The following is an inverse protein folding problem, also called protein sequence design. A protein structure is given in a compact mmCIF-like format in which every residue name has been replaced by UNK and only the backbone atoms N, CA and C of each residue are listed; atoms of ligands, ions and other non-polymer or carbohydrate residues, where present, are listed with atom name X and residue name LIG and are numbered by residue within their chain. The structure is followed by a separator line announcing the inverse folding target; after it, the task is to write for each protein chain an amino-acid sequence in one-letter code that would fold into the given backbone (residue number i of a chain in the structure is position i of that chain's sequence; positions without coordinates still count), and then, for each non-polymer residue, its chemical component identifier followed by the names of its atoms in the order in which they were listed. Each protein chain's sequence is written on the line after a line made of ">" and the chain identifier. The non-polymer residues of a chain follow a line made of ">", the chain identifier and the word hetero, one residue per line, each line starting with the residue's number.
data_IF_453263871403
#
_entry.id   IF_453263871403
#
_cell.length_a   1.000
_cell.length_b   1.000
_cell.length_c   1.000
_cell.angle_alpha   90.00
_cell.angle_beta   90.00
_cell.angle_gamma   90.00
#
_symmetry.space_group_name_H-M   'P 1'
#
loop_
_entity.id
_entity.type
_entity.pdbx_description
1 polymer ?
#
# COMPACT_ATOMS: atom_id res chain seq x y z
N UNK A 1 3.80 0.25 29.89
CA UNK A 1 3.44 1.14 28.81
C UNK A 1 2.58 0.16 28.18
N UNK A 2 1.70 1.00 27.72
CA UNK A 2 0.35 0.46 26.86
C UNK A 2 1.51 0.37 25.46
N UNK A 3 0.90 -1.01 24.79
CA UNK A 3 1.40 -1.13 23.59
C UNK A 3 1.01 -0.05 22.17
N UNK A 4 1.60 0.58 21.69
CA UNK A 4 1.41 1.89 20.81
C UNK A 4 0.51 1.16 19.89
N UNK A 5 0.13 -0.02 19.40
CA UNK A 5 -0.60 -0.40 18.08
C UNK A 5 -1.44 -2.20 19.08
N UNK A 6 -2.72 -1.94 18.77
CA UNK A 6 -3.56 -2.91 19.38
C UNK A 6 -4.91 -3.13 18.28
N UNK A 7 -4.40 -4.62 18.64
CA UNK A 7 -5.14 -5.44 16.80
C UNK A 7 -6.09 -6.29 17.61
N UNK A 8 -7.59 -5.81 17.37
CA UNK A 8 -8.73 -7.10 17.86
C UNK A 8 -9.51 -7.69 16.64
N UNK A 9 -9.21 -8.75 16.51
CA UNK A 9 -10.34 -9.23 15.56
C UNK A 9 -11.76 -9.20 16.01
N UNK A 10 -12.34 -8.78 15.27
CA UNK A 10 -13.97 -8.81 15.51
C UNK A 10 -14.85 -10.01 15.07
N UNK A 11 -14.71 -10.63 13.97
CA UNK A 11 -15.10 -11.40 13.21
C UNK A 11 -14.73 -11.92 12.13
N UNK A 12 -14.59 -13.26 12.14
CA UNK A 12 -14.29 -14.66 11.20
C UNK A 12 -15.34 -15.01 10.30
N UNK A 13 -14.66 -15.30 8.65
CA UNK A 13 -15.17 -15.80 7.97
C UNK A 13 -15.28 -17.23 7.91
N UNK A 14 -16.43 -17.84 8.34
CA UNK A 14 -16.40 -19.49 8.60
C UNK A 14 -15.76 -20.70 7.25
N UNK A 15 -15.58 -19.90 6.23
CA UNK A 15 -15.04 -20.59 4.91
C UNK A 15 -13.64 -20.18 4.78
N UNK A 16 -13.23 -19.17 4.92
CA UNK A 16 -11.92 -18.13 4.54
C UNK A 16 -10.97 -17.82 5.79
N UNK A 17 -9.51 -17.55 5.67
CA UNK A 17 -8.61 -17.26 6.53
C UNK A 17 -9.39 -15.50 6.75
N UNK A 18 -10.16 -14.85 5.99
CA UNK A 18 -10.69 -13.68 5.80
C UNK A 18 -11.36 -13.28 7.31
N UNK A 19 -11.09 -12.01 7.51
CA UNK A 19 -11.03 -11.19 8.83
C UNK A 19 -11.51 -9.79 9.02
N UNK A 20 -12.42 -9.64 10.35
CA UNK A 20 -12.41 -8.38 10.10
C UNK A 20 -12.17 -7.98 11.73
N UNK A 21 -11.41 -6.73 11.84
CA UNK A 21 -10.72 -6.25 12.74
C UNK A 21 -10.63 -5.28 12.94
N UNK A 22 -10.11 -4.66 14.36
CA UNK A 22 -9.55 -2.78 14.40
C UNK A 22 -8.38 -2.84 15.29
N UNK A 23 -7.60 -1.96 14.14
CA UNK A 23 -6.31 -1.52 14.55
C UNK A 23 -6.23 -0.18 15.51
N UNK A 24 -6.17 -0.11 16.74
CA UNK A 24 -6.04 1.40 17.98
C UNK A 24 -4.66 2.04 17.38
N UNK A 25 -4.62 3.12 16.77
CA UNK A 25 -3.44 3.69 16.36
C UNK A 25 -3.48 5.27 17.55
N UNK A 26 -2.41 5.82 17.24
CA UNK A 26 -2.23 7.08 17.78
C UNK A 26 -3.58 8.36 17.46
N UNK A 27 -3.58 8.08 16.17
CA UNK A 27 -4.23 9.25 15.79
C UNK A 27 -5.67 8.66 14.96
N UNK A 28 -6.11 6.99 15.89
CA UNK A 28 -7.38 7.00 15.70
C UNK A 28 -7.59 5.34 14.88
N UNK A 29 -8.48 4.99 15.40
CA UNK A 29 -9.04 3.21 14.95
C UNK A 29 -9.25 3.32 13.75
N UNK A 30 -8.57 2.12 12.74
CA UNK A 30 -8.77 1.74 11.91
C UNK A 30 -9.68 0.41 11.39
N UNK A 31 -10.73 0.29 11.01
CA UNK A 31 -11.20 -1.09 10.37
C UNK A 31 -10.58 -1.67 9.13
N UNK A 32 -10.13 -2.93 9.39
CA UNK A 32 -9.96 -3.98 8.36
C UNK A 32 -10.71 -4.82 8.17
N UNK A 33 -10.41 -5.56 6.36
CA UNK A 33 -9.42 -5.25 5.85
C UNK A 33 -9.68 -3.44 4.88
N UNK A 34 -8.32 -2.36 5.02
CA UNK A 34 -8.16 -1.56 4.60
C UNK A 34 -7.27 -1.42 4.01
N UNK A 35 -7.40 -0.53 2.48
CA UNK A 35 -6.82 0.21 1.76
C UNK A 35 -6.26 1.35 1.90
N UNK A 36 -4.68 1.65 2.08
CA UNK A 36 -4.32 2.74 2.41
C UNK A 36 -4.14 3.43 1.02
N UNK A 37 -4.50 4.97 0.80
CA UNK A 37 -4.14 5.57 -0.38
C UNK A 37 -2.69 6.17 -0.46
N UNK A 38 -1.68 6.11 -1.54
CA UNK A 38 -0.48 6.65 -1.21
C UNK A 38 -0.21 8.09 -1.41
N UNK A 39 0.43 8.47 -0.11
CA UNK A 39 0.74 10.04 -0.16
C UNK A 39 2.24 9.96 -0.48
N UNK A 40 2.75 9.82 -1.55
CA UNK A 40 4.35 10.28 -1.77
C UNK A 40 5.27 11.62 -0.73
N UNK A 41 5.02 12.66 -1.28
CA UNK A 41 5.14 13.85 -0.80
C UNK A 41 4.50 14.30 0.03
N UNK A 42 3.85 13.63 1.08
CA UNK A 42 3.11 14.18 2.29
C UNK A 42 1.87 14.82 1.30
N UNK A 43 1.13 13.88 0.21
CA UNK A 43 -0.52 14.40 0.10
C UNK A 43 -0.57 13.04 -1.18
N UNK A 44 -1.84 12.42 -1.32
CA UNK A 44 -2.19 11.95 -2.21
C UNK A 44 -2.03 12.34 -3.41
N UNK A 45 -1.78 11.92 -4.44
CA UNK A 45 -1.69 12.38 -5.83
C UNK A 45 -3.15 13.33 -6.17
N UNK A 46 -3.53 14.12 -6.62
CA UNK A 46 -4.82 15.05 -7.23
C UNK A 46 -5.71 14.89 -6.01
N UNK A 47 -5.80 14.86 -4.84
CA UNK A 47 -6.61 14.51 -3.54
C UNK A 47 -6.03 15.84 -2.25
N UNK A 48 -7.15 16.21 -1.87
CA UNK A 48 -6.91 17.17 -0.40
C UNK A 48 -7.33 16.32 0.71
N UNK A 49 -7.03 16.71 1.72
CA UNK A 49 -7.69 15.96 2.95
C UNK A 49 -9.24 15.92 3.19
N UNK A 50 -10.19 16.80 2.77
CA UNK A 50 -11.15 16.65 2.24
C UNK A 50 -11.80 16.06 1.52
N UNK A 51 -11.22 15.85 0.30
CA UNK A 51 -11.39 15.00 -0.68
C UNK A 51 -10.96 13.12 -0.01
N UNK A 52 -10.04 12.86 0.90
CA UNK A 52 -9.33 11.80 1.34
C UNK A 52 -10.88 11.32 2.46
N UNK A 53 -11.47 12.49 3.15
CA UNK A 53 -12.18 12.51 3.85
C UNK A 53 -13.77 12.09 3.29
N UNK A 54 -14.11 12.65 2.56
CA UNK A 54 -15.35 12.42 1.51
C UNK A 54 -15.63 11.01 0.80
N UNK A 55 -13.68 10.38 0.74
CA UNK A 55 -13.76 9.17 0.18
C UNK A 55 -13.86 8.24 1.45
N UNK A 56 -14.16 8.65 2.56
CA UNK A 56 -14.08 7.70 3.97
C UNK A 56 -12.56 7.02 3.95
N UNK A 57 -11.14 7.49 3.70
CA UNK A 57 -9.88 7.27 4.04
C UNK A 57 -9.75 7.10 5.66
N UNK A 58 -9.38 6.02 6.16
CA UNK A 58 -8.95 5.69 7.92
C UNK A 58 -7.57 5.70 7.94
N UNK A 59 -7.03 5.62 6.89
CA UNK A 59 -5.54 5.59 7.24
C UNK A 59 -4.72 6.14 5.81
N UNK A 60 -3.48 6.48 5.74
CA UNK A 60 -2.96 6.95 4.14
C UNK A 60 -1.46 6.53 4.38
N UNK A 61 -1.01 6.10 3.67
CA UNK A 61 0.72 5.96 3.25
C UNK A 61 1.61 6.98 2.67
N UNK A 62 2.67 7.55 3.68
CA UNK A 62 3.89 8.42 3.09
C UNK A 62 4.93 7.58 2.87
N UNK A 63 5.52 8.27 1.95
CA UNK A 63 7.18 7.60 1.65
C UNK A 63 8.34 8.12 2.08
N UNK A 64 9.29 7.68 3.16
CA UNK A 64 10.01 8.24 3.55
C UNK A 64 11.02 8.73 2.97
N UNK A 65 12.00 8.07 2.05
CA UNK A 65 13.28 8.26 1.60
C UNK A 65 12.68 9.78 0.13
N UNK A 66 11.21 9.92 0.19
CA UNK A 66 11.07 11.35 -0.68
C UNK A 66 10.74 12.38 0.36
N UNK A 67 9.86 12.44 1.52
CA UNK A 67 9.50 12.85 2.86
C UNK A 67 11.33 13.67 3.16
N UNK A 68 11.88 12.71 3.56
CA UNK A 68 13.46 12.96 3.71
C UNK A 68 13.98 14.39 2.90
N UNK A 69 14.09 13.43 1.62
CA UNK A 69 15.06 14.59 0.45
C UNK A 69 14.03 15.84 0.15
N UNK A 70 12.98 15.78 0.42
CA UNK A 70 11.76 16.95 -0.09
C UNK A 70 10.57 17.04 1.18
N UNK A 71 10.35 17.57 1.71
CA UNK A 71 10.83 19.17 2.07
C UNK A 71 12.40 19.23 3.17
N UNK A 72 12.44 17.76 3.82
CA UNK A 72 13.72 17.37 4.28
C UNK A 72 13.12 17.46 5.66
N UNK A 73 13.88 16.85 6.52
CA UNK A 73 13.20 16.46 7.95
C UNK A 73 13.47 17.94 8.46
N UNK A 74 14.40 19.01 9.09
CA UNK A 74 14.01 20.27 9.38
C UNK A 74 12.69 21.07 9.23
N UNK A 75 11.96 21.23 8.21
CA UNK A 75 10.88 21.25 7.98
C UNK A 75 9.88 20.78 8.51
N UNK A 76 9.77 19.54 8.20
CA UNK A 76 8.67 18.83 9.01
C UNK A 76 8.64 18.66 10.52
N UNK A 77 9.95 18.74 11.39
CA UNK A 77 9.85 18.54 12.35
C UNK A 77 9.53 20.08 12.88
N UNK A 78 9.82 21.14 12.67
CA UNK A 78 9.79 22.20 12.51
C UNK A 78 7.93 22.48 13.10
N UNK A 79 6.96 21.25 12.24
CA UNK A 79 5.45 21.69 11.93
C UNK A 79 5.00 20.25 12.72
N UNK A 80 6.15 19.97 13.67
CA UNK A 80 5.79 18.59 14.79
C UNK A 80 5.32 17.59 14.24
N UNK A 81 5.61 16.75 12.95
CA UNK A 81 5.28 15.89 12.05
C UNK A 81 4.48 16.27 10.99
N UNK A 82 4.01 14.96 10.29
CA UNK A 82 3.65 14.92 9.34
C UNK A 82 2.15 15.05 8.87
N UNK A 83 1.34 14.92 9.98
CA UNK A 83 0.15 15.31 9.94
C UNK A 83 -0.28 16.98 10.30
N UNK A 84 0.35 17.77 11.47
CA UNK A 84 0.23 18.64 10.74
C UNK A 84 0.86 19.13 9.99
N UNK A 85 1.66 19.10 9.19
CA UNK A 85 2.37 19.72 8.13
C UNK A 85 1.55 19.49 6.32
N UNK A 86 1.30 18.25 6.40
CA UNK A 86 -0.24 18.11 5.34
C UNK A 86 -1.85 18.45 5.78
N UNK A 87 -1.79 19.13 6.99
CA UNK A 87 -3.24 19.08 7.54
C UNK A 87 -4.18 17.65 7.09
N UNK A 88 -3.59 16.44 7.44
CA UNK A 88 -4.47 15.18 7.83
C UNK A 88 -4.63 14.74 9.25
N UNK A 89 -5.15 14.47 10.19
CA UNK A 89 -5.84 14.23 11.09
C UNK A 89 -6.47 12.65 11.55
N UNK A 90 -5.94 11.31 10.96
CA UNK A 90 -5.93 10.31 10.83
C UNK A 90 -4.87 9.66 10.90
N UNK A 91 -4.89 8.31 10.89
CA UNK A 91 -3.51 7.31 11.25
C UNK A 91 -3.05 7.39 9.19
N UNK A 92 -1.31 7.61 9.24
CA UNK A 92 -0.22 7.49 9.08
C UNK A 92 0.48 6.10 8.78
N UNK A 93 1.01 5.45 7.58
CA UNK A 93 2.10 4.56 7.82
C UNK A 93 3.07 5.37 7.02
N UNK A 94 4.17 4.80 7.53
CA UNK A 94 5.34 5.46 6.12
C UNK A 94 6.31 4.07 6.02
N UNK A 95 6.40 3.89 4.81
CA UNK A 95 7.63 2.89 4.27
C UNK A 95 8.98 2.97 5.21
N UNK A 96 9.85 2.16 4.90
CA UNK A 96 11.47 2.82 5.26
C UNK A 96 11.88 3.26 4.47
N UNK A 97 11.48 3.55 3.27
CA UNK A 97 12.39 3.95 2.40
C UNK A 97 13.39 3.10 1.18
N UNK A 98 13.81 1.98 1.72
CA UNK A 98 14.55 0.78 1.07
C UNK A 98 13.99 0.82 -0.05
N UNK A 99 12.81 0.40 -1.07
CA UNK A 99 12.83 0.21 -1.76
C UNK A 99 12.72 1.14 -2.60
N UNK A 100 12.79 2.70 -2.42
CA UNK A 100 12.82 3.87 -3.42
C UNK A 100 14.58 3.87 -3.91
N UNK A 101 14.96 3.96 -2.53
CA UNK A 101 16.59 3.62 -2.42
C UNK A 101 17.11 2.35 -3.74
N UNK A 102 16.33 1.35 -3.20
CA UNK A 102 16.51 -0.07 -4.22
C UNK A 102 16.55 0.58 -5.75
N UNK A 103 15.23 1.16 -5.81
CA UNK A 103 14.68 1.49 -6.96
C UNK A 103 16.03 2.20 -8.18
N UNK A 104 16.88 2.82 -7.88
CA UNK A 104 18.28 3.96 -7.81
C UNK A 104 19.01 3.43 -8.77
N UNK A 105 19.03 1.88 -8.63
CA UNK A 105 20.13 0.83 -9.68
C UNK A 105 21.51 1.45 -9.42
N UNK A 106 22.05 1.42 -10.24
CA UNK A 106 23.32 2.28 -10.77
C UNK A 106 23.60 3.23 -9.64
N UNK A 107 22.83 3.73 -9.40
CA UNK A 107 23.51 5.01 -8.02
C UNK A 107 23.57 5.08 -7.13
N UNK A 108 23.70 3.48 -6.73
CA UNK A 108 23.53 3.24 -5.18
C UNK A 108 24.51 1.81 -4.84
N UNK A 109 24.90 2.21 -3.81
CA UNK A 109 26.07 0.75 -3.21
C UNK A 109 25.49 0.31 -2.04
N UNK A 110 25.10 -0.67 -1.85
CA UNK A 110 24.21 -1.74 -0.92
C UNK A 110 26.20 -2.11 -0.29
N UNK A 111 25.62 -2.08 1.37
CA UNK A 111 26.25 -2.95 2.43
C UNK A 111 25.51 -3.69 3.60
N UNK A 112 26.44 -4.23 4.58
CA UNK A 112 25.62 -4.61 5.94
C UNK A 112 25.15 -2.97 6.38
N UNK A 113 25.95 -2.03 6.69
CA UNK A 113 25.92 -1.16 7.19
C UNK A 113 24.45 -0.44 6.89
N UNK A 114 24.24 -0.44 5.50
CA UNK A 114 23.05 0.35 4.85
C UNK A 114 23.83 0.50 3.23
N UNK A 115 22.96 1.59 2.68
CA UNK A 115 22.94 1.20 1.73
C UNK A 115 23.58 3.27 1.10
N UNK A 116 24.44 3.90 0.30
CA UNK A 116 24.85 4.87 0.00
C UNK A 116 24.35 5.31 -1.59
N UNK A 117 24.29 6.34 -1.66
CA UNK A 117 23.32 6.09 -3.14
C UNK A 117 23.59 8.15 -3.38
N UNK A 118 23.21 8.56 -4.27
CA UNK A 118 23.79 9.77 -4.74
C UNK A 118 21.97 10.93 -4.83
N UNK A 119 21.78 11.43 -4.60
CA UNK A 119 20.60 11.96 -4.56
C UNK A 119 19.99 12.28 -5.37
N UNK A 120 18.96 11.84 -6.38
CA UNK A 120 18.06 11.91 -7.14
C UNK A 120 17.41 13.91 -7.30
N UNK A 121 17.98 14.73 -6.46
CA UNK A 121 17.48 16.28 -6.36
C UNK A 121 18.34 16.88 -6.76
N UNK A 122 19.84 16.49 -6.13
CA UNK A 122 21.20 17.64 -6.63
C UNK A 122 22.35 16.71 -6.50
N UNK A 123 22.23 15.42 -6.57
CA UNK A 123 23.36 14.47 -6.56
C UNK A 123 24.53 13.91 -5.42
N UNK A 124 23.85 15.13 -4.43
CA UNK A 124 24.87 15.19 -3.10
C UNK A 124 24.77 13.28 -2.54
N UNK A 125 25.72 12.80 -2.03
CA UNK A 125 26.26 11.52 -1.68
C UNK A 125 25.47 11.14 -0.23
N UNK A 126 24.30 10.24 -0.57
CA UNK A 126 23.77 10.50 1.07
C UNK A 126 24.06 8.92 1.28
N UNK A 127 23.52 8.68 2.79
CA UNK A 127 23.34 6.82 3.16
C UNK A 127 22.34 6.62 3.99
N UNK A 128 21.50 6.06 3.95
CA UNK A 128 20.70 4.98 4.77
C UNK A 128 20.78 3.92 5.35
N UNK A 129 21.23 3.81 6.50
CA UNK A 129 20.70 2.79 7.18
C UNK A 129 19.68 2.11 8.39
N UNK A 130 19.65 1.22 8.46
CA UNK A 130 18.32 0.69 9.69
C UNK A 130 17.86 2.05 10.63
N UNK A 131 18.88 2.63 11.50
CA UNK A 131 18.89 3.62 12.23
C UNK A 131 18.40 4.41 11.72
N UNK A 132 18.92 5.25 10.55
CA UNK A 132 18.58 6.72 9.70
C UNK A 132 17.26 6.32 9.74
N UNK A 133 16.88 5.35 8.91
CA UNK A 133 15.31 4.98 8.52
C UNK A 133 14.41 5.24 9.88
N UNK A 134 15.03 5.12 10.73
CA UNK A 134 13.94 4.86 12.23
C UNK A 134 14.01 6.13 12.76
N UNK A 135 14.95 6.94 12.64
CA UNK A 135 14.72 8.30 12.96
C UNK A 135 14.15 9.42 12.11
N UNK A 136 13.89 9.21 10.60
CA UNK A 136 13.29 9.79 9.94
C UNK A 136 12.34 9.01 10.35
N UNK A 137 11.62 8.48 10.12
CA UNK A 137 10.33 7.30 10.34
C UNK A 137 9.84 8.28 12.01
N UNK A 138 10.61 8.62 12.97
CA UNK A 138 10.14 9.30 13.98
C UNK A 138 10.30 10.75 14.10
N UNK A 139 10.78 11.23 13.01
CA UNK A 139 10.79 12.71 12.83
C UNK A 139 9.35 12.82 11.81
N UNK A 140 8.81 11.95 10.74
CA UNK A 140 7.50 12.17 10.08
C UNK A 140 6.62 12.32 11.50
N UNK A 141 6.47 11.02 12.58
CA UNK A 141 5.66 10.84 13.65
C UNK A 141 4.58 9.92 13.24
N UNK A 142 4.72 8.79 11.72
CA UNK A 142 3.95 8.41 11.31
C UNK A 142 3.43 7.41 12.93
N UNK A 143 2.20 6.86 12.41
CA UNK A 143 1.61 5.80 13.50
C UNK A 143 2.02 4.69 13.07
N UNK A 144 1.99 4.47 12.60
CA UNK A 144 2.92 2.94 11.95
C UNK A 144 4.34 3.48 11.21
N UNK A 145 5.46 2.79 11.20
CA UNK A 145 6.79 2.86 11.14
C UNK A 145 7.21 1.33 10.17
N UNK A 146 8.09 0.90 9.42
CA UNK A 146 8.02 0.02 8.74
C UNK A 146 9.54 -0.31 8.84
N UNK A 147 10.32 -1.38 8.62
CA UNK A 147 11.19 -1.85 9.32
C UNK A 147 12.36 -1.62 7.83
N UNK A 148 13.43 -1.34 8.10
CA UNK A 148 14.74 -1.07 7.07
C UNK A 148 14.71 -2.20 6.08
N UNK A 149 14.73 -2.60 5.06
CA UNK A 149 14.63 -4.45 4.79
C UNK A 149 15.33 -3.81 2.77
N UNK A 150 15.76 -4.64 2.54
CA UNK A 150 16.18 -5.12 0.71
C UNK A 150 15.27 -5.95 0.26
N UNK A 151 14.46 -5.35 -0.73
CA UNK A 151 13.66 -6.10 -1.52
C UNK A 151 14.09 -6.39 -2.99
N UNK A 152 14.10 -7.57 -2.71
CA UNK A 152 15.13 -8.20 -4.13
C UNK A 152 14.02 -8.40 -5.17
N UNK A 153 14.30 -7.66 -6.39
CA UNK A 153 13.50 -7.62 -7.41
C UNK A 153 13.25 -9.49 -8.18
N UNK A 154 12.41 -9.59 -8.40
CA UNK A 154 11.87 -10.97 -9.74
C UNK A 154 13.14 -11.47 -10.51
N UNK A 155 13.76 -9.95 -11.32
CA UNK A 155 14.91 -10.58 -12.24
C UNK A 155 16.32 -9.81 -12.39
N UNK A 156 17.17 -9.81 -12.28
CA UNK A 156 18.21 -8.74 -12.73
C UNK A 156 18.90 -9.00 -13.80
N UNK A 157 19.15 -7.82 -14.18
CA UNK A 157 19.44 -8.24 -15.68
C UNK A 157 19.19 -8.70 -16.75
N UNK A 158 17.92 -9.47 -16.97
CA UNK A 158 17.22 -10.40 -17.39
C UNK A 158 17.11 -11.84 -17.39
N UNK A 159 17.95 -12.12 -15.82
CA UNK A 159 18.10 -13.26 -15.56
C UNK A 159 16.99 -13.40 -13.83
N UNK A 160 16.01 -14.62 -13.95
CA UNK A 160 15.28 -15.08 -12.96
C UNK A 160 16.52 -14.63 -11.08
N UNK A 161 15.94 -14.23 -10.28
CA UNK A 161 16.83 -13.80 -9.08
C UNK A 161 16.88 -15.17 -8.17
N UNK A 162 18.28 -15.84 -8.33
CA UNK A 162 18.43 -17.27 -7.63
C UNK A 162 18.28 -17.21 -6.40
N UNK A 163 17.79 -18.42 -5.60
CA UNK A 163 17.74 -18.41 -4.48
C UNK A 163 19.13 -18.21 -3.64
N UNK A 164 19.89 -18.51 -3.77
CA UNK A 164 21.12 -17.75 -3.29
C UNK A 164 21.24 -16.31 -2.96
N UNK A 165 21.00 -15.52 -4.05
CA UNK A 165 20.73 -14.16 -3.56
C UNK A 165 19.80 -14.42 -3.27
N UNK A 166 18.45 -14.67 -3.07
CA UNK A 166 17.29 -14.32 -2.26
C UNK A 166 17.63 -14.36 -0.78
N UNK A 167 18.52 -15.44 -0.69
CA UNK A 167 19.15 -15.60 0.60
C UNK A 167 19.79 -14.99 1.36
N UNK A 168 20.85 -14.42 1.05
CA UNK A 168 21.32 -13.26 1.28
C UNK A 168 20.81 -11.67 1.70
N UNK A 169 20.16 -11.50 0.39
CA UNK A 169 19.11 -10.39 0.98
C UNK A 169 17.95 -10.55 2.01
N UNK A 170 17.53 -11.45 1.98
CA UNK A 170 16.54 -12.03 3.20
C UNK A 170 17.64 -11.91 4.72
N UNK A 171 18.36 -12.61 4.70
CA UNK A 171 19.60 -12.61 5.70
C UNK A 171 19.92 -11.38 6.30
N UNK A 172 19.94 -10.52 4.77
CA UNK A 172 21.31 -8.79 5.39
C UNK A 172 19.82 -8.31 6.10
N UNK A 173 18.36 -8.41 5.71
CA UNK A 173 17.06 -7.59 5.66
C UNK A 173 16.23 -7.96 7.24
N UNK A 174 17.20 -9.78 7.86
CA UNK A 174 16.79 -10.11 9.11
C UNK A 174 17.47 -8.96 9.88
N UNK A 175 18.65 -8.98 10.07
CA UNK A 175 19.91 -8.08 11.10
C UNK A 175 19.50 -6.89 10.40
N UNK A 176 19.06 -6.07 9.56
CA UNK A 176 18.62 -5.05 9.41
C UNK A 176 17.17 -4.91 10.17
N UNK A 177 16.27 -5.82 10.49
CA UNK A 177 14.98 -5.35 10.64
C UNK A 177 15.59 -5.82 12.85
N UNK A 178 16.30 -5.99 13.11
CA UNK A 178 17.16 -6.54 14.52
C UNK A 178 17.44 -4.67 14.83
N UNK A 179 18.29 -3.95 14.10
CA UNK A 179 18.59 -2.93 13.98
C UNK A 179 18.20 -2.03 14.33
N UNK A 180 16.96 -2.29 13.53
CA UNK A 180 15.91 -0.70 13.36
C UNK A 180 15.33 -1.24 14.63
N UNK A 181 14.64 -2.60 14.94
CA UNK A 181 13.91 -2.43 16.14
C UNK A 181 14.33 -1.76 17.36
N UNK A 182 15.79 -2.21 17.61
CA UNK A 182 16.82 -1.88 18.75
C UNK A 182 16.57 -0.24 18.72
N UNK A 183 17.04 0.66 17.37
CA UNK A 183 16.84 1.96 17.58
C UNK A 183 15.54 2.83 17.56
N UNK A 184 14.36 1.76 17.36
CA UNK A 184 13.33 2.09 17.37
C UNK A 184 13.01 2.29 18.69
N UNK A 185 12.90 1.40 19.37
CA UNK A 185 12.87 1.55 21.18
C UNK A 185 14.05 2.83 21.70
N UNK A 186 14.81 2.80 21.09
CA UNK A 186 15.34 3.99 21.81
C UNK A 186 15.27 5.33 21.55
N UNK A 187 14.25 5.68 20.21
CA UNK A 187 13.69 6.85 20.15
C UNK A 187 12.41 6.96 20.71
N UNK A 188 11.96 6.01 21.90
CA UNK A 188 10.62 5.83 22.51
C UNK A 188 10.44 6.85 22.16
N UNK A 189 9.24 6.43 20.98
CA UNK A 189 8.43 7.12 20.22
C UNK A 189 7.15 6.30 20.50
N UNK A 190 5.75 6.67 20.41
CA UNK A 190 4.57 5.96 20.75
C UNK A 190 3.98 5.60 19.68
N UNK A 191 4.48 5.25 18.59
CA UNK A 191 4.30 4.35 17.34
C UNK A 191 4.14 3.24 17.41
N UNK A 192 4.05 2.55 16.23
CA UNK A 192 4.11 1.23 15.64
C UNK A 192 5.49 1.01 14.92
N UNK A 193 5.60 -0.19 14.56
CA UNK A 193 7.08 -0.56 14.25
C UNK A 193 6.67 -2.04 13.83
N UNK A 194 6.70 -2.17 12.34
CA UNK A 194 6.32 -3.41 11.41
C UNK A 194 7.12 -4.05 10.46
N UNK A 195 7.53 -5.17 11.02
CA UNK A 195 8.31 -6.34 10.44
C UNK A 195 8.07 -6.62 8.73
N UNK A 196 9.12 -7.14 7.98
CA UNK A 196 8.78 -7.25 6.50
C UNK A 196 9.31 -8.58 6.49
N UNK A 197 8.34 -9.96 5.90
CA UNK A 197 8.59 -10.71 5.44
C UNK A 197 9.11 -10.98 4.25
N UNK A 198 10.84 -11.72 3.48
CA UNK A 198 11.28 -11.22 2.47
C UNK A 198 11.20 -13.16 2.06
N UNK A 199 12.00 -13.35 0.76
CA UNK A 199 12.41 -14.42 0.64
C UNK A 199 12.20 -14.60 -1.03
N UNK A 200 11.77 -13.99 -1.63
CA UNK A 200 11.65 -13.78 -3.55
C UNK A 200 10.67 -14.47 -3.68
N UNK A 201 10.60 -15.72 -4.82
CA UNK A 201 9.47 -16.74 -5.15
C UNK A 201 10.20 -17.92 -4.84
N UNK A 202 10.87 -18.05 -3.11
CA UNK A 202 10.73 -19.13 -2.85
C UNK A 202 10.41 -19.53 -1.35
N UNK A 203 9.65 -20.71 -1.51
CA UNK A 203 8.58 -21.03 -0.45
C UNK A 203 9.19 -21.20 0.86
N UNK A 204 10.99 -21.96 0.91
CA UNK A 204 11.24 -22.33 1.67
C UNK A 204 12.19 -20.78 2.35
N UNK A 205 12.53 -19.94 1.85
CA UNK A 205 12.96 -18.55 2.39
C UNK A 205 12.02 -17.52 2.97
N UNK A 206 10.52 -18.20 2.64
CA UNK A 206 9.51 -17.10 3.34
C UNK A 206 9.12 -17.51 3.95
N UNK A 207 9.02 -18.66 4.45
CA UNK A 207 9.27 -19.84 5.83
C UNK A 207 10.14 -19.05 6.98
N UNK A 208 11.38 -19.41 6.49
CA UNK A 208 12.51 -19.11 7.61
C UNK A 208 12.15 -17.50 7.33
N UNK A 209 11.92 -16.48 6.50
CA UNK A 209 12.18 -15.23 6.66
C UNK A 209 10.60 -14.83 8.10
N UNK A 210 9.41 -15.55 7.78
CA UNK A 210 8.28 -15.35 8.36
C UNK A 210 8.86 -15.85 10.07
N UNK A 211 9.67 -16.80 10.38
CA UNK A 211 9.83 -17.71 11.56
C UNK A 211 10.23 -16.82 12.77
N UNK A 212 12.04 -16.28 11.45
CA UNK A 212 11.95 -15.37 12.54
C UNK A 212 11.64 -13.80 12.31
N UNK A 213 10.92 -13.43 11.46
CA UNK A 213 10.51 -11.93 12.11
C UNK A 213 9.13 -12.32 12.76
N UNK A 214 8.65 -13.03 13.00
CA UNK A 214 7.36 -13.34 14.35
C UNK A 214 8.07 -13.37 15.16
N UNK A 215 9.34 -13.37 15.74
CA UNK A 215 9.19 -13.65 16.48
C UNK A 215 11.03 -12.45 17.15
N UNK A 216 11.30 -11.56 16.69
CA UNK A 216 11.50 -10.33 16.40
C UNK A 216 10.84 -9.31 17.25
N UNK A 217 9.49 -9.38 17.11
CA UNK A 217 8.98 -8.54 18.16
C UNK A 217 8.72 -7.59 17.87
N UNK A 218 8.03 -7.17 16.54
CA UNK A 218 7.19 -6.12 15.85
C UNK A 218 6.43 -6.24 16.06
N UNK A 219 5.38 -5.03 16.13
CA UNK A 219 3.54 -4.94 16.59
C UNK A 219 2.85 -5.29 15.21
N UNK A 220 3.66 -5.70 13.79
CA UNK A 220 2.56 -6.41 12.69
C UNK A 220 3.74 -6.68 12.14
N UNK A 221 3.57 -7.80 11.12
CA UNK A 221 3.95 -8.03 9.83
C UNK A 221 3.38 -7.61 8.38
N UNK A 222 4.55 -7.39 7.79
CA UNK A 222 4.30 -7.40 6.36
C UNK A 222 4.79 -8.57 5.45
N UNK A 223 4.00 -8.49 4.31
CA UNK A 223 4.43 -9.06 3.54
C UNK A 223 5.23 -8.80 1.73
N UNK A 224 6.39 -8.64 1.91
CA UNK A 224 7.23 -7.92 1.13
C UNK A 224 7.28 -8.27 -0.23
N UNK A 225 7.93 -8.42 -1.67
CA UNK A 225 8.68 -8.91 -2.29
C UNK A 225 7.78 -9.44 -3.24
N UNK A 226 6.97 -9.11 -4.00
CA UNK A 226 5.88 -9.50 -4.26
C UNK A 226 5.51 -7.98 -5.28
N UNK A 227 5.15 -8.34 -6.31
CA UNK A 227 4.41 -7.15 -7.15
C UNK A 227 5.67 -6.57 -7.43
N UNK A 228 6.50 -7.48 -8.12
CA UNK A 228 8.38 -6.93 -8.43
C UNK A 228 8.76 -6.76 -9.73
N UNK A 229 7.82 -7.38 -10.41
CA UNK A 229 7.65 -8.06 -12.11
C UNK A 229 8.14 -9.34 -12.14
N UNK A 230 7.50 -10.30 -10.89
CA UNK A 230 6.75 -11.58 -11.48
C UNK A 230 5.35 -11.46 -11.59
N UNK A 231 5.35 -12.66 -12.53
CA UNK A 231 3.91 -13.31 -12.95
C UNK A 231 3.06 -13.75 -12.42
N UNK A 232 1.73 -13.40 -12.83
CA UNK A 232 0.66 -13.46 -11.86
C UNK A 232 0.26 -14.73 -11.13
N UNK A 233 1.02 -15.86 -11.98
CA UNK A 233 0.99 -17.15 -11.25
C UNK A 233 2.09 -16.90 -9.92
N UNK A 234 2.81 -17.16 -10.17
CA UNK A 234 3.83 -16.89 -8.95
C UNK A 234 3.70 -16.30 -7.98
N UNK A 235 3.52 -14.76 -8.18
CA UNK A 235 2.34 -14.01 -6.99
C UNK A 235 1.57 -15.00 -6.21
N UNK A 236 0.45 -15.19 -7.24
CA UNK A 236 -0.50 -16.46 -6.33
C UNK A 236 0.02 -17.51 -5.60
N UNK A 237 0.99 -18.03 -5.91
CA UNK A 237 1.67 -19.39 -5.62
C UNK A 237 2.40 -18.76 -4.13
N UNK A 238 2.93 -17.74 -4.07
CA UNK A 238 3.56 -17.31 -2.69
C UNK A 238 3.07 -16.62 -2.02
N UNK A 239 1.90 -15.99 -2.45
CA UNK A 239 0.70 -15.24 -1.09
C UNK A 239 -0.05 -16.64 -0.81
N UNK A 240 -0.38 -17.42 -1.31
CA UNK A 240 -1.18 -18.54 -1.00
C UNK A 240 -0.37 -19.12 0.36
N UNK A 241 1.07 -19.16 -0.17
CA UNK A 241 1.90 -20.09 0.73
C UNK A 241 2.11 -19.39 1.97
N UNK A 242 2.36 -18.55 1.54
CA UNK A 242 2.89 -17.32 3.17
C UNK A 242 1.49 -16.79 3.74
N UNK A 243 0.95 -16.30 3.66
CA UNK A 243 -0.08 -15.34 3.96
C UNK A 243 -1.13 -16.52 5.23
N UNK A 244 -1.44 -17.58 4.79
CA UNK A 244 -2.06 -18.63 5.94
C UNK A 244 -1.27 -18.75 7.57
N UNK A 245 0.09 -18.27 7.15
CA UNK A 245 0.85 -18.79 7.98
C UNK A 245 1.37 -17.27 9.03
N UNK A 246 1.10 -16.36 8.50
CA UNK A 246 0.85 -15.21 9.52
C UNK A 246 0.65 -15.24 10.78
N UNK A 247 1.23 -14.91 12.31
CA UNK A 247 0.69 -15.01 13.10
C UNK A 247 -0.75 -14.12 13.29
N UNK A 248 -2.05 -14.90 13.57
CA UNK A 248 -3.47 -14.27 14.29
C UNK A 248 -3.39 -13.01 14.61
N UNK A 249 -2.69 -13.24 15.67
CA UNK A 249 -2.87 -12.10 16.92
C UNK A 249 -2.38 -10.60 16.57
N UNK A 250 -1.64 -10.83 15.10
CA UNK A 250 -0.54 -9.37 14.37
C UNK A 250 -1.63 -9.08 13.45
N UNK A 251 -1.72 -7.75 12.67
CA UNK A 251 -2.20 -7.57 11.77
C UNK A 251 -1.30 -7.63 10.49
N UNK A 252 -1.67 -7.81 9.35
CA UNK A 252 -1.65 -8.26 8.01
C UNK A 252 -1.44 -7.17 7.09
N UNK A 253 0.14 -7.20 6.94
CA UNK A 253 0.05 -6.04 5.77
C UNK A 253 0.71 -6.88 4.11
N UNK A 254 0.19 -6.38 3.20
CA UNK A 254 0.27 -6.90 1.74
C UNK A 254 0.92 -5.40 1.18
N UNK A 255 2.27 -5.12 1.20
CA UNK A 255 2.65 -4.37 0.63
C UNK A 255 2.93 -4.22 -1.05
N UNK A 256 2.56 -2.72 -1.47
CA UNK A 256 2.68 -2.56 -3.10
C UNK A 256 1.14 -3.18 -4.12
N UNK A 257 0.52 -4.02 -3.19
CA UNK A 257 -0.70 -5.02 -4.21
C UNK A 257 -2.04 -3.93 -4.37
N UNK A 258 -2.81 -3.55 -5.51
CA UNK A 258 -2.58 -4.26 -6.44
C UNK A 258 -3.58 -4.06 -7.12
N UNK A 259 -4.23 -5.16 -8.17
CA UNK A 259 -5.60 -4.73 -8.34
C UNK A 259 -6.83 -4.78 -7.61
N UNK A 260 -8.26 -4.57 -8.15
CA UNK A 260 -9.33 -5.23 -7.00
C UNK A 260 -9.45 -6.62 -6.68
N UNK A 261 -9.04 -7.17 -7.55
CA UNK A 261 -9.46 -8.67 -7.74
C UNK A 261 -7.61 -9.19 -6.76
N UNK A 262 -6.89 -8.82 -6.56
CA UNK A 262 -5.77 -8.56 -5.74
C UNK A 262 -5.85 -8.43 -4.57
N UNK A 263 -6.47 -7.45 -3.95
CA UNK A 263 -7.40 -6.90 -2.58
C UNK A 263 -8.03 -8.28 -2.04
N UNK A 264 -9.03 -8.83 -3.33
CA UNK A 264 -9.82 -9.78 -2.86
C UNK A 264 -9.49 -11.01 -2.32
N UNK A 265 -8.11 -11.32 -3.44
CA UNK A 265 -7.80 -12.69 -3.03
C UNK A 265 -6.42 -12.19 -1.31
N UNK A 266 -5.76 -11.55 -1.49
CA UNK A 266 -5.36 -11.37 -0.09
C UNK A 266 -6.34 -11.12 0.90
N UNK A 267 -7.47 -10.26 1.13
CA UNK A 267 -8.16 -10.61 2.37
C UNK A 267 -8.76 -11.89 2.27
N UNK A 268 -9.12 -13.20 1.12
CA UNK A 268 -9.63 -14.28 1.35
C UNK A 268 -8.34 -15.20 2.28
N UNK A 269 -7.31 -14.62 1.81
CA UNK A 269 -6.17 -15.20 2.81
C UNK A 269 -5.51 -14.60 3.80
N UNK A 270 -6.58 -13.39 5.07
CA UNK A 270 -6.30 -13.06 6.05
C UNK A 270 -5.25 -12.41 6.18
N UNK A 271 -5.11 -11.37 4.75
CA UNK A 271 -4.36 -9.93 4.85
C UNK A 271 -5.48 -9.31 5.26
N UNK A 272 -4.96 -7.97 6.04
CA UNK A 272 -5.94 -6.75 6.86
C UNK A 272 -5.26 -5.42 6.32
N UNK A 273 -4.24 -5.05 5.51
CA UNK A 273 -3.53 -3.95 4.98
C UNK A 273 -2.89 -3.82 3.47
N UNK A 274 -3.28 -2.56 2.66
CA UNK A 274 -3.08 -2.64 1.15
C UNK A 274 -2.89 -1.69 1.20
N UNK A 275 -1.86 -1.42 0.26
CA UNK A 275 -1.14 -0.03 -0.31
C UNK A 275 -0.89 -0.41 -2.13
N UNK A 276 -1.08 0.53 -2.79
CA UNK A 276 -0.60 0.23 -3.83
C UNK A 276 -1.21 2.00 -4.49
N UNK A 277 -0.37 2.45 -5.77
CA UNK A 277 0.10 3.18 -6.48
C UNK A 277 -1.22 3.49 -7.25
N UNK A 278 -1.55 2.15 -8.11
CA UNK A 278 -1.97 1.94 -9.27
C UNK A 278 -3.54 2.96 -9.51
N UNK A 279 -4.40 2.85 -7.82
CA UNK A 279 -5.41 4.13 -8.33
C UNK A 279 -5.33 5.22 -8.60
N UNK A 280 -4.06 5.92 -8.10
CA UNK A 280 -4.14 7.37 -8.35
C UNK A 280 -3.46 7.41 -9.40
N UNK A 281 -2.36 6.38 -9.95
CA UNK A 281 -1.23 6.34 -11.58
C UNK A 281 -2.03 5.84 -12.67
N UNK A 282 -3.12 5.03 -12.77
CA UNK A 282 -3.96 4.92 -13.59
C UNK A 282 -5.27 5.84 -14.19
N UNK A 283 -5.84 6.80 -12.91
CA UNK A 283 -6.44 7.62 -12.91
C UNK A 283 -5.98 8.95 -13.73
N UNK A 284 -5.07 9.07 -13.43
CA UNK A 284 -4.54 10.14 -14.04
C UNK A 284 -4.03 9.88 -15.75
N UNK A 285 -4.02 8.40 -16.26
CA UNK A 285 -3.33 7.94 -17.08
C UNK A 285 -5.06 7.67 -17.83
N UNK A 286 -6.02 7.90 -17.72
CA UNK A 286 -7.39 7.89 -17.86
C UNK A 286 -8.23 6.50 -17.74
N UNK A 287 -7.23 5.14 -16.69
CA UNK A 287 -7.96 4.12 -16.62
C UNK A 287 -8.42 3.93 -15.08
N UNK A 288 -9.82 3.70 -15.26
CA UNK A 288 -10.61 3.77 -14.03
C UNK A 288 -11.24 2.44 -13.64
N UNK A 289 -11.25 2.22 -12.40
CA UNK A 289 -11.71 0.47 -11.80
C UNK A 289 -13.56 1.27 -11.44
N UNK A 290 -13.97 0.19 -12.12
CA UNK A 290 -15.38 0.25 -11.76
C UNK A 290 -15.89 -1.34 -10.86
N UNK A 291 -17.02 -1.07 -10.80
CA UNK A 291 -17.91 -2.37 -10.12
C UNK A 291 -17.65 -3.58 -11.50
N UNK A 292 -17.83 -3.01 -12.24
CA UNK A 292 -18.46 -4.10 -13.75
C UNK A 292 -16.75 -4.11 -14.51
N UNK A 293 -16.16 -4.02 -14.00
CA UNK A 293 -14.70 -3.88 -14.85
C UNK A 293 -13.86 -3.01 -14.85
N UNK A 294 -12.92 -2.95 -16.09
CA UNK A 294 -11.79 -1.86 -16.04
C UNK A 294 -12.36 -0.62 -16.95
N UNK A 295 -12.45 0.78 -16.64
CA UNK A 295 -12.64 1.61 -18.29
C UNK A 295 -11.81 2.36 -18.66
N UNK A 296 -11.28 2.58 -19.77
CA UNK A 296 -9.85 3.21 -20.78
C UNK A 296 -10.80 4.29 -21.43
N UNK A 297 -10.50 5.66 -20.41
CA UNK A 297 -11.62 6.59 -20.32
C UNK A 297 -10.98 7.26 -22.29
N UNK A 298 -9.95 7.28 -22.58
CA UNK A 298 -9.36 7.54 -23.93
C UNK A 298 -9.58 7.32 -25.18
N UNK A 299 -10.72 5.61 -25.26
CA UNK A 299 -11.45 5.17 -26.30
C UNK A 299 -12.41 5.94 -26.69
N UNK A 300 -12.53 6.17 -27.65
CA UNK A 300 -13.46 6.91 -28.76
C UNK A 300 -14.98 6.84 -28.44
N UNK A 301 -15.36 5.97 -28.29
CA UNK A 301 -16.61 5.57 -27.81
C UNK A 301 -16.96 5.98 -26.38
N UNK A 302 -16.34 6.47 -25.75
CA UNK A 302 -16.75 7.91 -24.59
C UNK A 302 -17.20 8.95 -24.88
N UNK A 303 -16.62 9.73 -26.09
CA UNK A 303 -16.66 10.46 -26.34
C UNK A 303 -18.07 11.37 -26.47
N UNK A 304 -19.22 10.31 -26.66
CA UNK A 304 -20.29 11.50 -26.69
C UNK A 304 -21.23 10.50 -25.99
N UNK A 305 -20.81 9.56 -24.27
CA UNK A 305 -21.26 8.90 -23.81
C UNK A 305 -21.74 9.62 -22.79
N UNK A 306 -23.21 9.52 -22.26
CA UNK A 306 -23.35 10.64 -21.45
C UNK A 306 -23.78 9.84 -19.91
N UNK A 307 -23.49 8.50 -19.38
CA UNK A 307 -23.28 7.89 -18.04
C UNK A 307 -22.42 8.45 -17.40
N UNK A 308 -22.61 8.38 -16.42
CA UNK A 308 -21.35 8.08 -14.59
C UNK A 308 -20.85 7.25 -15.38
N UNK A 309 -18.84 7.09 -14.90
CA UNK A 309 -18.41 6.12 -15.05
C UNK A 309 -18.95 4.80 -14.48
N UNK A 310 -19.43 5.23 -13.07
CA UNK A 310 -20.19 4.23 -12.61
C UNK A 310 -21.57 3.68 -12.39
N UNK A 311 -22.49 3.30 -12.41
CA UNK A 311 -24.07 4.20 -12.29
C UNK A 311 -24.19 3.76 -10.27
N UNK A 312 -23.34 2.79 -10.10
CA UNK A 312 -23.47 2.14 -8.68
C UNK A 312 -22.66 3.26 -7.66
N UNK A 313 -21.67 3.98 -8.26
CA UNK A 313 -21.05 4.62 -7.91
C UNK A 313 -21.35 6.17 -6.59
N UNK A 314 -21.15 6.35 -5.68
CA UNK A 314 -21.85 7.74 -5.03
C UNK A 314 -20.42 8.63 -5.25
N UNK A 315 -19.62 8.74 -5.56
CA UNK A 315 -18.63 9.65 -5.84
C UNK A 315 -18.79 10.77 -6.46
N UNK A 316 -17.95 12.03 -5.74
CA UNK A 316 -18.63 13.12 -6.34
C UNK A 316 -18.43 13.36 -7.74
N UNK A 317 -17.45 12.38 -8.59
CA UNK A 317 -17.15 12.79 -9.78
C UNK A 317 -18.38 11.55 -10.91
N UNK A 318 -18.56 10.37 -10.10
CA UNK A 318 -20.08 9.55 -10.98
C UNK A 318 -21.28 10.82 -10.38
N UNK A 319 -21.95 11.47 -9.59
CA UNK A 319 -22.82 11.77 -9.65
C UNK A 319 -22.86 13.42 -10.24
N UNK A 320 -21.89 14.37 -10.59
CA UNK A 320 -21.72 15.72 -11.46
C UNK A 320 -21.17 15.04 -12.94
N UNK A 321 -20.63 14.30 -13.46
CA UNK A 321 -19.80 14.10 -14.34
C UNK A 321 -19.85 12.98 -15.15
N UNK A 322 -20.42 13.40 -17.03
CA UNK A 322 -20.55 12.02 -17.45
C UNK A 322 -19.03 11.60 -18.04
N UNK A 323 -19.13 10.12 -18.63
CA UNK A 323 -17.93 9.96 -19.43
C UNK A 323 -17.20 10.49 -20.68
N UNK A 324 -18.08 11.20 -20.88
CA UNK A 324 -18.16 12.29 -22.16
C UNK A 324 -17.16 13.16 -21.77
N UNK A 325 -17.62 14.24 -20.88
CA UNK A 325 -16.67 15.12 -20.36
C UNK A 325 -15.49 15.04 -19.68
N UNK A 326 -15.76 13.63 -18.94
CA UNK A 326 -14.05 13.44 -18.63
C UNK A 326 -13.26 12.70 -19.47
N UNK A 327 -13.93 12.03 -20.80
CA UNK A 327 -13.12 11.61 -22.08
C UNK A 327 -12.11 13.26 -22.25
N UNK A 328 -13.17 13.96 -22.56
CA UNK A 328 -12.53 15.14 -23.44
C UNK A 328 -11.46 15.80 -22.59
N UNK A 329 -11.87 15.97 -20.64
CA UNK A 329 -10.67 16.65 -19.80
C UNK A 329 -9.16 15.80 -19.89
N UNK A 330 -9.43 14.03 -20.23
CA UNK A 330 -8.74 13.35 -20.75
C UNK A 330 -7.34 13.38 -22.00
N UNK A 331 -8.41 13.81 -22.85
CA UNK A 331 -7.82 14.37 -24.16
C UNK A 331 -7.33 15.61 -23.89
N UNK A 332 -7.61 16.47 -23.70
CA UNK A 332 -7.46 17.85 -23.36
C UNK A 332 -6.20 17.86 -22.03
N UNK A 333 -5.71 16.49 -21.83
CA UNK A 333 -4.85 16.62 -20.15
C UNK A 333 -5.11 17.71 -19.27
N UNK A 334 -6.26 18.12 -19.11
CA UNK A 334 -7.01 18.97 -17.95
C UNK A 334 -6.08 18.39 -16.70
N UNK A 335 -5.97 19.06 -15.62
CA UNK A 335 -5.65 18.98 -14.07
C UNK A 335 -7.05 18.50 -13.84
N UNK A 336 -7.47 19.08 -13.51
CA UNK A 336 -9.87 18.61 -13.24
C UNK A 336 -9.73 16.90 -13.73
N UNK A 337 -9.39 17.00 -14.65
CA UNK A 337 -9.58 14.80 -15.35
C UNK A 337 -8.90 14.18 -14.11
N UNK A 338 -7.52 14.75 -14.32
CA UNK A 338 -6.87 14.20 -13.33
C UNK A 338 -7.23 13.99 -12.07
N UNK A 339 -7.91 14.86 -11.20
CA UNK A 339 -8.51 14.77 -9.99
C UNK A 339 -9.61 14.21 -9.66
N UNK A 340 -10.37 14.68 -10.76
CA UNK A 340 -12.08 13.71 -10.69
C UNK A 340 -11.70 12.32 -10.88
N UNK A 341 -10.78 11.62 -11.76
CA UNK A 341 -10.55 10.33 -11.92
C UNK A 341 -10.23 9.53 -10.65
N UNK A 342 -9.26 10.49 -9.82
CA UNK A 342 -8.55 9.93 -8.97
C UNK A 342 -9.28 10.04 -7.69
N UNK A 343 -10.34 11.31 -7.49
CA UNK A 343 -11.93 10.43 -6.31
C UNK A 343 -12.52 9.78 -6.77
N UNK A 344 -12.57 8.64 -7.93
CA UNK A 344 -13.48 8.35 -8.61
C UNK A 344 -12.29 6.88 -7.96
N UNK A 345 -11.42 6.61 -8.69
CA UNK A 345 -10.83 5.65 -8.08
C UNK A 345 -10.64 5.36 -6.56
N UNK A 346 -10.01 6.01 -5.93
CA UNK A 346 -9.87 5.92 -4.69
C UNK A 346 -11.17 5.15 -3.67
N UNK A 347 -12.56 6.03 -4.39
CA UNK A 347 -13.53 5.93 -3.47
C UNK A 347 -13.78 4.62 -3.76
N UNK A 348 -14.05 4.18 -5.68
CA UNK A 348 -13.89 2.91 -5.77
C UNK A 348 -12.83 1.55 -4.42
N UNK A 349 -12.18 2.00 -4.14
CA UNK A 349 -10.79 0.80 -3.62
C UNK A 349 -11.46 0.88 -2.06
N UNK A 350 -12.01 2.02 -1.52
CA UNK A 350 -12.10 2.63 -0.25
C UNK A 350 -13.51 1.74 -0.30
N UNK A 351 -14.72 2.00 -0.63
CA UNK A 351 -15.78 1.27 -0.70
C UNK A 351 -15.84 -0.06 -1.13
N UNK A 352 -14.89 -0.67 -1.85
CA UNK A 352 -14.80 -1.96 -1.71
C UNK A 352 -14.40 -2.56 -0.62
N UNK A 353 -13.19 -2.26 -0.10
CA UNK A 353 -13.13 -2.56 1.25
C UNK A 353 -13.86 -2.57 2.43
N UNK A 354 -15.14 -1.40 2.61
CA UNK A 354 -15.99 -1.03 3.48
C UNK A 354 -17.20 -2.26 3.22
N UNK A 355 -17.73 -2.92 1.72
CA UNK A 355 -18.68 -3.69 1.81
C UNK A 355 -17.74 -5.35 1.97
N UNK A 356 -16.52 -5.14 1.88
CA UNK A 356 -15.83 -6.61 2.30
C UNK A 356 -16.10 -6.54 3.89
N UNK A 357 -15.60 -5.20 4.62
CA UNK A 357 -15.76 -5.38 6.40
C UNK A 357 -17.65 -6.01 6.26
N UNK A 358 -18.53 -4.81 5.19
CA UNK A 358 -20.06 -5.23 5.97
C UNK A 358 -20.40 -6.86 5.69
N UNK A 359 -19.55 -7.24 4.50
CA UNK A 359 -19.48 -8.69 4.44
C UNK A 359 -19.32 -9.90 5.55
N UNK A 360 -17.90 -9.54 5.87
CA UNK A 360 -17.55 -10.40 6.78
C UNK A 360 -18.13 -10.13 8.60
N UNK A 361 -19.17 -8.70 8.58
CA UNK A 361 -19.62 -9.08 9.85
C UNK A 361 -20.64 -9.64 9.75
N UNK A 362 -20.94 -10.22 8.82
CA UNK A 362 -22.74 -10.58 8.57
C UNK A 362 -22.38 -12.43 7.94
N UNK A 363 -21.11 -12.77 8.41
CA UNK A 363 -20.48 -14.13 8.01
C UNK A 363 -20.76 -14.34 6.21
N UNK A 364 -20.65 -13.07 5.09
CA UNK A 364 -21.01 -13.58 4.27
C UNK A 364 -20.24 -13.44 2.66
N UNK A 365 -19.23 -13.24 3.29
CA UNK A 365 -17.75 -12.62 2.48
C UNK A 365 -17.28 -13.83 1.24
N UNK A 366 -17.52 -14.92 1.19
CA UNK A 366 -17.73 -15.86 0.33
C UNK A 366 -18.33 -15.24 -0.97
N UNK A 367 -19.91 -15.28 -0.25
CA UNK A 367 -21.01 -15.62 -1.29
C UNK A 367 -21.18 -13.51 -2.03
N UNK A 368 -20.05 -12.60 -1.17
CA UNK A 368 -19.36 -11.34 -1.65
C UNK A 368 -18.53 -11.42 -2.96
N UNK A 369 -17.24 -12.12 -2.69
CA UNK A 369 -16.32 -12.82 -3.24
C UNK A 369 -16.79 -13.24 -5.10
N UNK A 370 -17.96 -14.13 -4.66
CA UNK A 370 -18.14 -14.45 -5.90
C UNK A 370 -19.46 -13.79 -6.83
N UNK A 371 -20.18 -12.69 -5.58
CA UNK A 371 -20.68 -11.70 -6.63
C UNK A 371 -19.45 -10.61 -7.50
N UNK A 372 -18.78 -10.39 -6.56
CA UNK A 372 -17.60 -9.15 -7.16
C UNK A 372 -16.82 -9.52 -8.24
N UNK A 373 -16.64 -11.27 -8.43
CA UNK A 373 -15.78 -11.77 -9.60
C UNK A 373 -17.08 -11.74 -10.67
N UNK A 374 -17.79 -12.08 -10.60
CA UNK A 374 -19.64 -12.19 -11.52
C UNK A 374 -19.50 -10.34 -11.75
N UNK A 375 -19.84 -10.04 -11.23
CA UNK A 375 -19.70 -8.18 -12.18
C UNK A 375 -18.31 -8.03 -12.42
N UNK A 376 -17.26 -7.94 -12.20
CA UNK A 376 -16.11 -7.82 -12.97
C UNK A 376 -15.77 -8.58 -14.05
N UNK A 377 -16.59 -9.27 -14.28
CA UNK A 377 -16.11 -10.24 -15.14
C UNK A 377 -17.67 -10.18 -16.64
N UNK A 378 -18.58 -9.13 -16.05
CA UNK A 378 -19.51 -8.63 -16.75
C UNK A 378 -19.00 -7.45 -17.77
N UNK A 379 -18.26 -7.34 -17.59
CA UNK A 379 -17.37 -6.09 -18.72
C UNK A 379 -18.59 -4.62 -18.07
N UNK A 380 -17.32 -3.54 -18.42
CA UNK A 380 -18.07 -2.23 -18.56
C UNK A 380 -18.86 -2.32 -20.08
N UNK A 381 -19.82 -2.00 -20.01
CA UNK A 381 -20.75 -1.47 -21.25
C UNK A 381 -20.22 -0.75 -22.26
N UNK A 382 -19.52 -1.07 -23.08
CA UNK A 382 -19.04 0.25 -24.49
C UNK A 382 -19.89 1.34 -24.44
N UNK A 383 -19.22 2.19 -24.91
CA UNK A 383 -20.16 3.42 -25.57
C UNK A 383 -20.79 2.84 -26.77
N UNK A 384 -22.15 3.36 -27.03
CA UNK A 384 -22.76 3.17 -27.86
C UNK A 384 -21.81 3.81 -28.93
N UNK A 385 -21.27 3.19 -30.11
CA UNK A 385 -20.34 3.76 -31.36
C UNK A 385 -21.55 4.41 -32.24
#
# INVERSE_FOLDING_TARGET
>A
MTKPVHFNILARDSQSPARLGQLDLPHGSVQTPIFMPVGTYGTVKAMTPRDLHEAKAQIILGNTFHLWLRPGLDVIKKHGGLHRFMGWDKPILTDSGGFQVFSLGALRKISEEGVTFASPINGDKLFMSPEVSMEIQAVLNSDIAMQFDECTPYEIKGQATSEKTARASLEMSLRWGDRSLKRFRELNTSNGLFGIVQGGMFENLREFSLDAVSQQGFDGIAIGGLSVGEPKPEFERILNFTAPKLPEHMPHYLMGVGTPEDLMLGVSLGIDMFDCVMPTRNARNGWLFTRFGDLKLRNSGYKDDDRPLDPTCTCYTCQNFTRSYLNHLQKANEILGSQLNTIHNLTYYLQLMTEVRQALSKDRFSAYREEFHANRQRGVEPGQD
#
